data_IF_990753484106
#
_entry.id   IF_990753484106
#
_cell.length_a   1.000
_cell.length_b   1.000
_cell.length_c   1.000
_cell.angle_alpha   90.00
_cell.angle_beta   90.00
_cell.angle_gamma   90.00
#
_symmetry.space_group_name_H-M   'P 1'
#
loop_
_entity.id
_entity.type
_entity.pdbx_description
1 polymer ?
#
# COMPACT_ATOMS: atom_id res chain seq x y z
N UNK A 1 -25.53 22.80 32.09
CA UNK A 1 -23.99 22.46 32.51
C UNK A 1 -22.88 23.10 32.40
N UNK A 2 -22.40 24.23 33.02
CA UNK A 2 -22.10 25.94 33.55
C UNK A 2 -20.46 25.46 32.83
N UNK A 3 -19.81 26.23 31.69
CA UNK A 3 -18.64 26.22 31.53
C UNK A 3 -17.26 25.79 33.10
N UNK A 4 -17.98 26.69 34.37
CA UNK A 4 -16.83 26.07 35.26
C UNK A 4 -17.37 25.00 35.78
N UNK A 5 -18.45 23.91 35.84
CA UNK A 5 -17.90 22.49 35.95
C UNK A 5 -17.81 21.70 35.01
N UNK A 6 -17.31 21.79 33.81
CA UNK A 6 -16.70 21.92 32.78
C UNK A 6 -14.92 22.15 32.88
N UNK A 7 -14.49 23.11 32.87
CA UNK A 7 -13.13 23.19 33.67
C UNK A 7 -12.89 22.79 35.13
N UNK A 8 -14.18 22.57 35.84
CA UNK A 8 -13.33 22.07 37.34
C UNK A 8 -13.74 20.37 37.33
N UNK A 9 -14.12 19.76 36.80
CA UNK A 9 -14.20 18.28 35.54
C UNK A 9 -12.45 17.76 34.88
N UNK A 10 -12.13 19.20 34.48
CA UNK A 10 -10.91 18.73 33.24
C UNK A 10 -9.81 19.32 34.42
N UNK A 11 -10.40 20.11 35.03
CA UNK A 11 -9.16 20.34 36.32
C UNK A 11 -9.37 19.21 37.53
N UNK A 12 -10.02 18.50 37.63
CA UNK A 12 -10.28 17.44 38.68
C UNK A 12 -10.01 15.75 38.40
N UNK A 13 -10.18 15.69 37.12
CA UNK A 13 -9.85 14.96 36.10
C UNK A 13 -8.12 14.76 35.87
N UNK A 14 -7.77 16.29 35.34
CA UNK A 14 -6.28 16.10 34.76
C UNK A 14 -6.53 15.63 33.21
N UNK A 15 -5.77 16.69 32.33
CA UNK A 15 -5.76 16.70 31.16
C UNK A 15 -4.39 15.08 30.77
N UNK A 16 -3.89 14.83 31.64
CA UNK A 16 -3.20 13.32 31.61
C UNK A 16 -4.07 12.28 31.82
N UNK A 17 -4.84 12.25 32.80
CA UNK A 17 -5.86 11.35 33.14
C UNK A 17 -6.81 10.95 32.02
N UNK A 18 -7.13 12.06 31.14
CA UNK A 18 -8.49 12.03 30.33
C UNK A 18 -7.62 11.58 28.94
N UNK A 19 -6.71 11.99 28.95
CA UNK A 19 -5.76 11.31 27.85
C UNK A 19 -5.06 9.95 28.02
N UNK A 20 -4.80 9.62 29.08
CA UNK A 20 -4.70 8.17 29.64
C UNK A 20 -5.98 7.20 29.39
N UNK A 21 -6.96 7.74 29.42
CA UNK A 21 -7.90 6.93 29.93
C UNK A 21 -8.07 6.97 27.80
N UNK A 22 -8.57 7.96 27.15
CA UNK A 22 -8.65 7.98 25.60
C UNK A 22 -7.44 6.94 25.14
N UNK A 23 -6.14 6.79 25.23
CA UNK A 23 -5.07 6.18 25.10
C UNK A 23 -5.22 4.76 25.46
N UNK A 24 -5.74 4.15 26.22
CA UNK A 24 -6.23 3.10 27.01
C UNK A 24 -7.54 2.35 26.52
N UNK A 25 -8.24 3.08 26.24
CA UNK A 25 -9.62 2.97 24.94
C UNK A 25 -9.47 2.66 23.69
N UNK A 26 -8.62 3.42 23.33
CA UNK A 26 -7.86 2.89 21.77
C UNK A 26 -7.04 1.44 22.08
N UNK A 27 -6.13 1.82 22.75
CA UNK A 27 -5.10 0.46 23.02
C UNK A 27 -6.41 -1.04 23.73
N UNK A 28 -7.10 -1.11 23.65
CA UNK A 28 -8.02 -1.71 24.18
C UNK A 28 -8.59 -2.02 23.29
N UNK A 29 -9.35 -1.06 22.17
CA UNK A 29 -10.38 -1.23 20.73
C UNK A 29 -9.37 -2.34 20.07
N UNK A 30 -8.23 -1.99 20.08
CA UNK A 30 -7.22 -2.28 18.78
C UNK A 30 -6.94 -4.05 19.39
N UNK A 31 -6.89 -4.09 20.39
CA UNK A 31 -6.33 -5.23 20.99
C UNK A 31 -7.53 -6.64 20.65
N UNK A 32 -8.78 -5.98 21.25
CA UNK A 32 -10.11 -6.41 21.01
C UNK A 32 -10.26 -7.02 19.70
N UNK A 33 -10.15 -6.32 18.43
CA UNK A 33 -10.45 -6.16 17.24
C UNK A 33 -9.40 -7.35 16.81
N UNK A 34 -7.70 -6.98 17.21
CA UNK A 34 -6.81 -7.99 17.08
C UNK A 34 -6.82 -10.07 17.58
N UNK A 35 -7.41 -9.77 18.41
CA UNK A 35 -7.70 -10.83 19.04
C UNK A 35 -9.04 -11.50 18.43
N UNK A 36 -9.87 -10.73 17.56
CA UNK A 36 -11.25 -11.39 16.84
C UNK A 36 -10.57 -11.61 15.62
N UNK A 37 -9.65 -11.13 15.09
CA UNK A 37 -9.24 -11.67 13.60
C UNK A 37 -8.46 -12.51 13.70
N UNK A 38 -7.64 -12.59 14.95
CA UNK A 38 -6.41 -13.49 14.94
C UNK A 38 -7.02 -14.96 15.09
N UNK A 39 -8.29 -14.91 15.81
CA UNK A 39 -9.02 -15.82 16.00
C UNK A 39 -9.85 -16.70 14.83
N UNK A 40 -10.39 -15.94 14.13
CA UNK A 40 -11.13 -16.27 12.90
C UNK A 40 -9.79 -16.70 11.65
N UNK A 41 -8.59 -15.80 11.58
CA UNK A 41 -7.68 -16.75 10.89
C UNK A 41 -7.39 -17.76 11.33
N UNK A 42 -6.82 -17.63 12.35
CA UNK A 42 -6.44 -19.27 12.77
C UNK A 42 -7.74 -20.31 12.56
N UNK A 43 -8.92 -19.71 12.30
CA UNK A 43 -9.92 -21.38 12.10
C UNK A 43 -9.95 -21.54 10.92
N UNK A 44 -9.84 -20.49 9.73
CA UNK A 44 -9.42 -20.18 8.75
C UNK A 44 -8.12 -21.14 8.09
N UNK A 45 -7.15 -20.66 8.91
CA UNK A 45 -6.05 -21.74 8.58
C UNK A 45 -5.90 -23.41 8.57
N UNK A 46 -6.84 -23.74 9.70
CA UNK A 46 -7.66 -25.09 10.09
C UNK A 46 -8.73 -25.43 9.10
N UNK A 47 -9.37 -24.80 8.56
CA UNK A 47 -10.25 -24.88 7.14
C UNK A 47 -9.29 -25.46 5.95
N UNK A 48 -8.06 -24.80 5.38
CA UNK A 48 -7.17 -24.37 4.72
C UNK A 48 -6.55 -25.59 4.46
N UNK A 49 -6.04 -26.65 6.07
CA UNK A 49 -5.39 -27.43 6.06
C UNK A 49 -5.82 -28.49 6.14
N UNK A 50 -7.18 -28.89 6.37
CA UNK A 50 -8.24 -29.79 5.89
C UNK A 50 -8.67 -30.07 5.11
N UNK A 51 -9.07 -29.16 3.88
CA UNK A 51 -9.26 -29.01 2.52
C UNK A 51 -7.82 -29.79 1.94
N UNK A 52 -6.63 -29.15 2.07
CA UNK A 52 -5.45 -29.99 1.79
C UNK A 52 -5.19 -31.43 2.03
N UNK A 53 -5.59 -31.72 3.23
CA UNK A 53 -5.58 -33.07 3.18
C UNK A 53 -6.63 -33.89 2.43
N UNK A 54 -7.45 -33.39 2.51
CA UNK A 54 -8.70 -33.97 1.68
C UNK A 54 -8.42 -33.99 0.28
N UNK A 55 -7.71 -32.97 -0.26
CA UNK A 55 -7.22 -32.56 -1.60
C UNK A 55 -6.22 -34.07 -1.64
N UNK A 56 -5.41 -34.39 -0.91
CA UNK A 56 -4.35 -35.50 -1.32
C UNK A 56 -4.70 -36.44 -0.58
N UNK A 57 -6.02 -36.76 -0.76
CA UNK A 57 -6.60 -38.06 -0.26
C UNK A 57 -6.95 -38.95 -1.58
N UNK A 58 -7.21 -40.27 -1.42
CA UNK A 58 -7.75 -41.25 -2.40
C UNK A 58 -9.24 -41.11 -2.94
N UNK A 59 -9.83 -40.51 -2.25
CA UNK A 59 -11.45 -40.26 -2.08
C UNK A 59 -11.95 -39.34 -2.82
N UNK A 60 -12.35 -39.39 -4.32
CA UNK A 60 -12.86 -38.47 -5.37
C UNK A 60 -14.04 -37.38 -4.78
N UNK A 61 -15.13 -38.12 -3.86
CA UNK A 61 -16.13 -37.17 -3.38
C UNK A 61 -15.32 -36.19 -2.50
N UNK A 62 -14.56 -37.15 -1.78
CA UNK A 62 -14.00 -36.25 -0.40
C UNK A 62 -13.06 -35.05 -1.13
N UNK A 63 -12.39 -35.15 -2.51
CA UNK A 63 -12.17 -33.99 -3.28
C UNK A 63 -12.69 -33.30 -4.14
N UNK A 64 -13.83 -33.13 -4.20
CA UNK A 64 -14.57 -32.44 -4.95
C UNK A 64 -15.30 -31.90 -3.57
N UNK A 65 -15.72 -32.48 -2.63
CA UNK A 65 -16.65 -31.77 -1.56
C UNK A 65 -15.12 -30.58 -1.11
N UNK A 66 -13.95 -31.02 -1.21
CA UNK A 66 -13.00 -30.13 -0.65
C UNK A 66 -12.51 -28.79 -1.74
N UNK A 67 -12.31 -28.76 -2.80
CA UNK A 67 -13.05 -28.06 -4.06
C UNK A 67 -14.00 -26.93 -3.70
N UNK A 68 -14.77 -27.64 -3.56
CA UNK A 68 -16.60 -26.70 -2.94
C UNK A 68 -16.32 -25.88 -1.81
N UNK A 69 -15.40 -26.68 -0.48
CA UNK A 69 -15.04 -26.13 0.54
C UNK A 69 -13.91 -24.94 0.38
N UNK A 70 -12.88 -25.29 -0.13
CA UNK A 70 -12.09 -24.43 -1.03
C UNK A 70 -12.71 -22.92 -1.33
N UNK A 71 -13.59 -23.07 -2.52
CA UNK A 71 -13.89 -22.33 -2.96
C UNK A 71 -14.83 -20.89 -1.82
N UNK A 72 -15.23 -21.46 -0.87
CA UNK A 72 -15.80 -20.88 -0.17
C UNK A 72 -15.10 -19.96 1.04
N UNK A 73 -13.44 -20.39 1.42
CA UNK A 73 -12.50 -20.02 2.04
C UNK A 73 -11.71 -18.88 0.99
N UNK A 74 -11.68 -18.95 -0.35
CA UNK A 74 -11.16 -17.94 -1.30
C UNK A 74 -11.47 -17.02 -1.21
N UNK A 75 -10.66 -15.61 -1.70
CA UNK A 75 -10.93 -14.54 -1.80
C UNK A 75 -11.99 -13.72 -2.63
N UNK A 76 -12.91 -13.61 -2.42
CA UNK A 76 -13.87 -13.94 -3.88
C UNK A 76 -13.76 -12.44 -4.91
N UNK A 77 -13.17 -11.26 -4.60
CA UNK A 77 -12.13 -10.86 -5.72
C UNK A 77 -11.57 -11.31 -6.39
N UNK A 78 -10.99 -12.29 -6.32
CA UNK A 78 -10.04 -13.22 -7.38
C UNK A 78 -11.11 -14.11 -8.62
N UNK A 79 -12.11 -14.06 -8.23
CA UNK A 79 -13.29 -14.76 -9.00
C UNK A 79 -13.00 -13.86 -10.37
N UNK A 80 -12.70 -14.51 -11.63
CA UNK A 80 -12.83 -14.03 -12.84
C UNK A 80 -12.70 -12.46 -12.75
N UNK A 81 -11.18 -12.77 -12.59
CA UNK A 81 -10.21 -11.18 -12.68
C UNK A 81 -10.23 -11.38 -13.93
N UNK A 82 -10.51 -9.62 -14.78
CA UNK A 82 -10.15 -9.42 -15.96
C UNK A 82 -8.67 -9.12 -16.49
N UNK A 83 -8.10 -8.69 -15.30
CA UNK A 83 -6.59 -8.40 -15.38
C UNK A 83 -5.62 -9.54 -14.26
N UNK A 84 -4.99 -10.22 -15.03
CA UNK A 84 -4.03 -11.09 -14.54
C UNK A 84 -2.83 -10.56 -14.19
N UNK A 85 -2.33 -12.03 -13.70
CA UNK A 85 -0.96 -11.72 -13.19
C UNK A 85 0.12 -10.51 -13.17
N UNK A 86 -1.16 -9.85 -12.02
CA UNK A 86 -0.53 -8.50 -11.28
C UNK A 86 -0.41 -8.71 -10.32
N UNK A 87 0.15 -7.74 -9.23
CA UNK A 87 0.29 -8.27 -8.06
C UNK A 87 -0.78 -8.35 -7.20
N UNK A 88 -2.31 -7.27 -7.47
CA UNK A 88 -3.45 -7.73 -6.94
C UNK A 88 -3.91 -8.75 -7.24
N UNK A 89 -3.92 -9.27 -8.65
CA UNK A 89 -4.67 -10.53 -8.99
C UNK A 89 -3.78 -11.45 -7.98
N UNK A 90 -2.84 -11.92 -7.80
CA UNK A 90 -2.52 -12.92 -6.99
C UNK A 90 -2.63 -12.72 -5.42
N UNK A 91 -2.95 -11.34 -5.33
CA UNK A 91 -3.06 -11.27 -3.47
C UNK A 91 -4.93 -11.40 -3.27
N UNK A 92 -5.49 -11.89 -4.42
CA UNK A 92 -7.12 -11.87 -4.42
C UNK A 92 -7.04 -13.26 -4.99
N UNK A 93 -6.43 -14.21 -4.46
CA UNK A 93 -6.32 -15.64 -4.95
C UNK A 93 -6.91 -16.04 -6.08
N UNK A 94 -6.43 -15.33 -7.02
CA UNK A 94 -6.97 -15.11 -8.92
C UNK A 94 -6.40 -16.17 -9.22
N UNK A 95 -5.00 -16.31 -9.46
CA UNK A 95 -4.67 -17.90 -9.60
C UNK A 95 -5.07 -19.19 -9.14
N UNK A 96 -5.80 -18.76 -7.76
CA UNK A 96 -6.23 -20.31 -7.72
C UNK A 96 -7.77 -20.62 -8.21
N UNK A 97 -8.55 -19.08 -8.16
CA UNK A 97 -9.51 -19.27 -8.86
C UNK A 97 -9.77 -19.96 -10.21
N UNK A 98 -8.65 -19.51 -11.01
CA UNK A 98 -8.30 -19.81 -12.70
C UNK A 98 -7.95 -21.37 -12.80
N UNK A 99 -6.54 -22.23 -12.03
CA UNK A 99 -7.20 -23.08 -11.05
C UNK A 99 -8.44 -23.97 -11.17
N UNK A 100 -9.08 -23.24 -10.58
CA UNK A 100 -10.74 -23.80 -10.47
C UNK A 100 -11.58 -24.36 -11.61
N UNK A 101 -11.52 -23.32 -12.12
CA UNK A 101 -12.54 -23.11 -13.24
C UNK A 101 -12.71 -24.48 -14.05
N UNK A 102 -11.65 -25.10 -14.58
CA UNK A 102 -11.61 -26.27 -15.36
C UNK A 102 -11.33 -27.52 -14.67
N UNK A 103 -11.10 -27.71 -13.36
CA UNK A 103 -10.77 -28.10 -12.34
C UNK A 103 -10.60 -29.87 -13.14
N UNK A 104 -9.70 -30.73 -13.39
CA UNK A 104 -9.96 -32.17 -13.84
C UNK A 104 -9.40 -33.24 -12.96
N UNK A 105 -9.25 -32.78 -11.60
CA UNK A 105 -8.48 -33.58 -10.61
C UNK A 105 -7.65 -34.56 -10.80
N UNK A 106 -6.64 -33.93 -11.75
CA UNK A 106 -5.28 -34.70 -11.73
C UNK A 106 -4.50 -34.44 -11.02
N UNK A 107 -3.31 -35.61 -10.58
CA UNK A 107 -2.95 -35.36 -9.97
C UNK A 107 -1.56 -33.96 -9.50
N UNK A 108 -1.16 -33.59 -11.05
CA UNK A 108 -0.15 -32.49 -11.40
C UNK A 108 -1.34 -31.37 -10.94
N UNK A 109 -2.69 -31.15 -11.14
CA UNK A 109 -3.50 -30.16 -10.66
C UNK A 109 -3.81 -30.12 -9.61
N UNK A 110 -4.02 -31.41 -8.85
CA UNK A 110 -4.28 -31.43 -7.01
C UNK A 110 -2.88 -31.08 -6.58
N UNK A 111 -1.75 -31.35 -7.04
CA UNK A 111 -0.18 -30.63 -6.26
C UNK A 111 -0.58 -29.19 -6.55
N UNK A 112 -0.58 -28.69 -7.56
CA UNK A 112 -0.88 -27.10 -7.79
C UNK A 112 -1.18 -26.63 -6.92
N UNK A 113 -2.83 -26.76 -6.61
CA UNK A 113 -3.75 -26.21 -5.78
C UNK A 113 -2.96 -26.35 -4.17
N UNK A 114 -2.90 -27.41 -3.85
CA UNK A 114 -1.98 -27.91 -2.95
C UNK A 114 -0.31 -27.26 -2.47
N UNK A 115 0.34 -26.50 -3.37
CA UNK A 115 1.76 -25.88 -3.49
C UNK A 115 1.11 -24.43 -2.93
N UNK A 116 -0.34 -23.93 -3.99
CA UNK A 116 -0.76 -22.33 -3.66
C UNK A 116 -1.26 -22.54 -2.62
N UNK A 117 -2.07 -23.13 -1.76
CA UNK A 117 -2.34 -23.45 -0.39
C UNK A 117 -1.13 -23.31 0.65
N UNK A 118 -0.56 -23.98 0.33
CA UNK A 118 0.77 -23.87 1.40
C UNK A 118 1.08 -22.32 1.25
N UNK A 119 1.61 -22.14 0.04
CA UNK A 119 2.01 -20.57 0.53
C UNK A 119 1.50 -19.85 0.65
N UNK A 120 -0.12 -19.88 0.15
CA UNK A 120 -1.28 -18.97 1.00
C UNK A 120 -1.23 -18.89 2.41
N UNK A 121 -1.16 -20.20 3.41
CA UNK A 121 -0.96 -20.89 4.40
C UNK A 121 0.32 -19.77 5.18
N UNK A 122 1.12 -20.40 4.53
CA UNK A 122 2.65 -19.55 4.92
C UNK A 122 2.82 -17.98 4.89
N UNK A 123 2.12 -16.97 3.83
CA UNK A 123 2.27 -15.90 3.81
C UNK A 123 0.92 -15.36 5.14
N UNK A 124 -0.24 -15.88 5.03
CA UNK A 124 -1.22 -15.52 6.21
C UNK A 124 -0.68 -15.60 7.46
N UNK A 125 0.72 -16.13 7.75
CA UNK A 125 0.93 -16.87 9.13
C UNK A 125 1.75 -15.63 9.06
N UNK A 126 2.69 -15.48 8.38
CA UNK A 126 4.00 -14.01 8.26
C UNK A 126 3.31 -13.11 8.53
N UNK A 127 1.96 -12.46 7.56
CA UNK A 127 1.56 -11.75 7.77
C UNK A 127 0.48 -11.07 9.38
N UNK A 128 0.05 -12.54 9.94
CA UNK A 128 -0.56 -12.74 11.13
C UNK A 128 0.56 -11.88 12.15
N UNK A 129 2.01 -12.60 12.05
CA UNK A 129 3.15 -11.72 12.64
C UNK A 129 3.33 -10.97 12.72
N UNK A 130 3.17 -10.06 11.79
CA UNK A 130 3.63 -8.64 11.84
C UNK A 130 2.66 -7.67 11.97
N UNK A 131 1.10 -8.04 12.00
CA UNK A 131 -0.23 -7.30 12.65
C UNK A 131 -0.03 -7.13 14.04
N UNK A 132 0.46 -8.33 14.69
CA UNK A 132 0.61 -8.75 16.05
C UNK A 132 1.88 -8.23 16.18
N UNK A 133 2.97 -8.22 15.96
CA UNK A 133 4.31 -7.68 16.05
C UNK A 133 4.51 -6.37 16.12
N UNK A 134 5.30 -5.29 17.27
CA UNK A 134 5.42 -4.52 17.11
C UNK A 134 6.35 -4.36 16.45
N UNK A 135 6.30 -3.73 14.68
CA UNK A 135 7.31 -3.33 14.02
C UNK A 135 7.88 -2.42 14.46
N UNK A 136 9.24 -3.00 15.31
CA UNK A 136 10.07 -2.12 15.79
C UNK A 136 10.87 -0.92 15.11
N UNK A 137 11.15 -1.73 13.92
CA UNK A 137 11.94 -1.19 12.45
C UNK A 137 11.04 0.24 12.60
N UNK A 138 9.65 0.18 11.99
CA UNK A 138 8.51 1.27 11.80
C UNK A 138 8.66 2.39 12.58
N UNK A 139 8.56 1.89 14.02
CA UNK A 139 8.06 2.62 15.24
C UNK A 139 9.81 3.44 15.20
N UNK A 140 10.91 2.86 14.81
CA UNK A 140 12.26 3.80 15.41
C UNK A 140 12.17 4.45 14.06
N UNK A 141 12.02 4.17 13.09
CA UNK A 141 12.01 5.20 11.65
C UNK A 141 11.06 6.40 12.05
N UNK A 142 9.76 6.02 12.23
CA UNK A 142 8.56 7.08 12.28
C UNK A 142 9.10 7.81 13.25
N UNK A 143 9.50 7.22 14.68
CA UNK A 143 10.28 8.37 15.60
C UNK A 143 11.56 9.56 15.02
N UNK A 144 11.85 8.82 14.46
CA UNK A 144 13.30 9.33 13.79
C UNK A 144 12.26 11.13 12.85
N UNK A 145 11.53 10.41 11.92
CA UNK A 145 11.56 10.88 10.89
C UNK A 145 10.59 12.13 11.54
N UNK A 146 9.79 11.92 12.94
CA UNK A 146 8.96 12.90 13.50
C UNK A 146 10.11 14.06 14.56
N UNK A 147 11.23 13.49 14.63
CA UNK A 147 12.03 14.16 15.73
C UNK A 147 12.84 15.24 14.43
N UNK A 148 13.00 14.45 13.33
CA UNK A 148 13.48 15.68 12.22
C UNK A 148 12.98 16.09 11.93
N UNK A 149 11.46 16.32 11.63
CA UNK A 149 9.91 17.11 11.41
C UNK A 149 10.45 18.63 12.70
N UNK A 150 10.98 18.16 13.60
CA UNK A 150 10.18 19.28 14.68
C UNK A 150 11.66 19.89 14.83
N UNK A 151 13.49 19.29 14.69
CA UNK A 151 14.29 19.66 14.37
C UNK A 151 14.45 20.97 13.24
N UNK A 152 13.93 20.25 12.05
CA UNK A 152 13.44 20.72 10.39
C UNK A 152 13.02 22.28 10.80
N UNK A 153 11.68 22.11 12.10
CA UNK A 153 10.67 23.38 12.34
C UNK A 153 11.02 24.63 12.93
N UNK A 154 12.21 24.15 14.07
CA UNK A 154 12.79 25.05 15.07
C UNK A 154 13.58 25.52 13.72
N UNK A 155 14.46 25.44 12.82
CA UNK A 155 15.48 25.83 12.03
C UNK A 155 14.56 26.30 10.90
N UNK A 156 13.73 26.17 10.67
CA UNK A 156 13.07 27.06 10.00
C UNK A 156 12.11 28.43 10.24
N UNK A 157 11.96 27.83 11.42
CA UNK A 157 11.52 29.52 12.63
C UNK A 157 12.92 30.55 13.10
N UNK A 158 14.27 29.72 13.15
CA UNK A 158 15.24 30.15 13.48
C UNK A 158 16.03 31.14 12.57
N UNK A 159 15.91 30.36 11.00
CA UNK A 159 16.33 30.97 9.78
C UNK A 159 15.02 32.33 9.37
N UNK A 160 13.98 32.34 9.30
CA UNK A 160 13.26 33.67 9.49
C UNK A 160 13.72 34.76 10.16
N UNK A 161 13.82 34.41 11.71
CA UNK A 161 14.34 35.35 12.46
C UNK A 161 15.86 35.96 12.58
N UNK A 162 16.40 35.51 11.83
CA UNK A 162 18.20 35.73 11.22
C UNK A 162 18.27 36.08 10.04
N UNK A 163 16.81 36.46 9.50
CA UNK A 163 16.78 36.48 7.78
C UNK A 163 17.86 35.98 6.44
N UNK A 164 17.90 34.42 6.91
CA UNK A 164 18.61 33.53 6.07
C UNK A 164 17.78 33.08 5.12
N UNK A 165 17.66 33.67 4.18
CA UNK A 165 16.53 33.11 3.16
C UNK A 165 17.04 31.69 2.37
N UNK A 166 18.12 31.64 2.11
CA UNK A 166 18.73 30.24 1.97
C UNK A 166 18.22 28.93 2.88
N UNK A 167 18.52 29.22 3.98
CA UNK A 167 17.69 28.17 5.33
C UNK A 167 16.54 28.07 5.22
N UNK A 168 16.13 28.98 5.08
CA UNK A 168 14.11 29.44 5.50
C UNK A 168 13.98 27.91 4.08
N UNK A 169 14.60 28.22 2.76
CA UNK A 169 14.10 27.71 1.90
C UNK A 169 14.12 25.96 2.12
N UNK A 170 14.84 26.18 2.31
CA UNK A 170 15.99 24.46 2.42
C UNK A 170 14.86 23.77 3.21
N UNK A 171 14.90 24.88 5.08
CA UNK A 171 14.38 23.63 5.93
C UNK A 171 12.56 23.53 5.51
N UNK A 172 12.12 24.23 4.53
CA UNK A 172 10.99 24.14 4.25
C UNK A 172 10.57 22.86 3.11
N UNK A 173 11.52 22.72 2.35
CA UNK A 173 11.71 21.82 1.33
C UNK A 173 11.64 20.26 1.94
N UNK A 174 12.92 20.61 3.37
CA UNK A 174 12.90 19.67 3.64
C UNK A 174 12.04 18.90 4.22
N UNK A 175 11.08 19.75 4.96
CA UNK A 175 9.63 19.64 5.98
C UNK A 175 8.68 18.80 4.81
N UNK A 176 8.74 19.06 3.81
CA UNK A 176 7.84 18.93 2.50
C UNK A 176 8.20 17.54 2.76
N UNK A 177 9.73 17.25 2.34
CA UNK A 177 10.10 16.13 1.82
C UNK A 177 9.71 14.88 2.92
N UNK A 178 10.08 15.44 4.05
CA UNK A 178 9.59 14.26 5.49
C UNK A 178 8.49 14.14 5.38
N UNK A 179 7.55 14.89 5.21
CA UNK A 179 5.95 15.19 5.42
C UNK A 179 5.31 13.90 3.73
N UNK A 180 5.98 14.00 2.97
CA UNK A 180 5.63 13.26 1.44
C UNK A 180 6.17 11.46 2.06
N UNK A 181 7.06 11.54 2.74
CA UNK A 181 7.83 9.78 2.78
C UNK A 181 6.94 8.70 2.85
N UNK A 182 6.03 9.30 3.64
CA UNK A 182 5.32 8.14 3.54
C UNK A 182 3.77 7.57 2.53
N UNK A 183 3.71 8.71 1.64
CA UNK A 183 3.01 8.46 0.51
C UNK A 183 3.56 7.64 -0.42
N UNK A 184 5.23 8.60 -0.67
CA UNK A 184 6.21 8.27 -1.30
C UNK A 184 6.43 6.52 -1.52
N UNK A 185 6.47 6.37 -0.02
CA UNK A 185 6.56 5.12 -0.10
C UNK A 185 5.58 3.80 -0.47
N UNK A 186 4.33 4.43 -0.38
CA UNK A 186 3.21 3.47 -0.71
C UNK A 186 2.97 3.48 -2.61
N UNK A 187 3.28 4.67 -3.03
CA UNK A 187 3.38 4.54 -4.24
C UNK A 187 4.33 3.39 -5.28
N UNK A 188 5.63 3.53 -4.11
CA UNK A 188 6.54 2.79 -4.98
C UNK A 188 7.00 1.27 -4.41
N UNK A 189 5.91 1.09 -3.48
CA UNK A 189 5.23 -0.14 -3.01
C UNK A 189 4.73 -0.85 -3.87
N UNK A 190 3.94 -0.50 -4.80
CA UNK A 190 3.00 -0.78 -6.27
C UNK A 190 3.70 -1.02 -6.96
N UNK A 191 4.95 -0.74 -7.38
CA UNK A 191 5.31 -0.22 -9.04
C UNK A 191 5.93 -1.59 -9.09
N UNK A 192 5.92 -2.10 -10.68
CA UNK A 192 6.86 -3.44 -10.91
C UNK A 192 8.29 -3.00 -11.27
N UNK A 193 8.75 -3.22 -10.25
CA UNK A 193 10.74 -3.27 -10.37
C UNK A 193 10.83 -4.03 -11.45
N UNK A 194 10.56 -4.56 -12.15
CA UNK A 194 11.27 -5.41 -12.88
C UNK A 194 11.02 -4.52 -14.65
N UNK A 195 10.60 -3.39 -14.82
CA UNK A 195 10.58 -2.23 -15.09
C UNK A 195 11.84 -1.35 -15.08
N UNK A 196 12.42 -1.18 -16.10
CA UNK A 196 13.25 -0.01 -16.24
C UNK A 196 12.77 1.49 -16.00
N UNK A 197 11.78 1.78 -16.46
CA UNK A 197 11.33 3.38 -15.41
C UNK A 197 10.98 3.09 -14.61
N UNK A 198 10.37 1.68 -13.71
CA UNK A 198 10.01 1.82 -12.28
C UNK A 198 11.34 1.85 -11.67
N UNK A 199 12.27 1.33 -12.20
CA UNK A 199 14.09 1.50 -11.55
C UNK A 199 14.29 2.80 -11.07
N UNK A 200 13.76 3.93 -12.46
CA UNK A 200 14.69 4.91 -12.30
C UNK A 200 13.84 5.52 -11.67
N UNK A 201 12.37 5.61 -11.65
CA UNK A 201 11.18 6.29 -10.66
C UNK A 201 11.56 6.33 -9.08
N UNK A 202 12.12 4.64 -8.50
CA UNK A 202 12.68 4.75 -7.51
C UNK A 202 14.08 5.24 -6.79
N UNK A 203 14.95 4.90 -8.43
CA UNK A 203 15.72 5.67 -7.33
C UNK A 203 15.78 7.21 -7.34
N UNK A 204 14.77 8.06 -8.54
CA UNK A 204 14.90 9.60 -8.28
C UNK A 204 14.16 9.45 -6.19
N UNK A 205 13.13 8.96 -6.42
CA UNK A 205 12.42 9.58 -5.18
C UNK A 205 13.32 8.64 -4.21
N UNK A 206 14.35 7.64 -3.44
CA UNK A 206 15.21 7.30 -2.99
C UNK A 206 16.08 8.45 -2.51
N UNK A 207 16.95 9.22 -3.51
CA UNK A 207 17.53 10.30 -3.82
C UNK A 207 17.25 11.49 -3.09
N UNK A 208 15.66 12.06 -3.44
CA UNK A 208 15.23 12.91 -3.12
C UNK A 208 14.27 13.27 -1.86
N UNK A 209 13.40 12.24 -1.80
CA UNK A 209 12.68 12.52 -0.69
C UNK A 209 13.04 11.79 0.47
N UNK A 210 13.93 10.59 0.31
CA UNK A 210 14.57 9.58 1.71
C UNK A 210 16.20 10.15 1.71
N UNK A 211 17.08 10.52 0.48
CA UNK A 211 18.40 11.08 1.18
C UNK A 211 18.34 12.31 1.69
N UNK A 212 18.06 13.14 0.85
CA UNK A 212 18.49 14.80 1.13
C UNK A 212 17.63 15.70 1.98
N UNK A 213 16.29 14.98 2.95
CA UNK A 213 16.21 15.71 3.96
C UNK A 213 16.94 15.27 5.17
N UNK A 214 17.39 14.06 5.32
CA UNK A 214 18.39 13.77 6.29
C UNK A 214 19.88 14.42 6.07
N UNK A 215 20.21 14.74 5.20
CA UNK A 215 21.64 14.99 4.54
C UNK A 215 21.74 16.86 5.20
N UNK A 216 20.38 17.41 4.73
CA UNK A 216 20.33 18.68 5.15
C UNK A 216 19.91 18.51 6.77
N UNK A 217 19.43 17.27 7.55
CA UNK A 217 19.18 17.91 8.66
C UNK A 217 20.22 17.44 9.45
N UNK A 218 21.19 16.81 9.22
CA UNK A 218 22.51 16.80 9.90
C UNK A 218 23.40 18.00 8.75
N UNK A 219 23.35 18.68 8.42
CA UNK A 219 24.01 19.87 7.81
C UNK A 219 23.64 21.03 9.22
N UNK A 220 22.23 21.29 9.44
CA UNK A 220 21.66 21.48 10.47
C UNK A 220 22.14 21.54 11.50
N UNK A 221 22.84 20.08 11.91
CA UNK A 221 22.96 19.78 13.94
C UNK A 221 24.51 20.34 13.79
N UNK A 222 25.17 20.46 12.50
CA UNK A 222 26.60 20.79 12.60
C UNK A 222 26.65 22.15 12.42
N UNK A 223 25.77 22.91 11.98
CA UNK A 223 25.43 24.53 12.06
C UNK A 223 25.18 25.15 13.14
N UNK A 224 24.18 24.27 14.20
CA UNK A 224 23.79 24.60 15.18
C UNK A 224 24.84 24.15 16.40
N UNK A 225 25.75 23.06 15.98
CA UNK A 225 26.64 22.94 17.14
C UNK A 225 27.97 23.35 17.06
N UNK A 226 28.63 24.09 15.32
CA UNK A 226 28.78 25.42 15.48
C UNK A 226 29.11 26.61 15.94
N UNK A 227 27.83 27.14 15.78
CA UNK A 227 26.81 28.36 16.16
C UNK A 227 27.39 28.67 17.62
N UNK A 228 26.79 27.51 18.34
CA UNK A 228 27.04 27.28 20.25
C UNK A 228 28.19 27.07 20.47
N UNK A 229 29.06 26.87 19.43
CA UNK A 229 30.51 26.15 19.60
C UNK A 229 30.81 24.86 20.86
N UNK A 230 29.80 24.17 20.62
CA UNK A 230 29.75 22.97 21.57
C UNK A 230 30.78 22.08 21.60
N UNK A 231 31.04 22.06 20.08
CA UNK A 231 31.99 20.83 19.53
C UNK A 231 32.82 22.04 18.41
N UNK A 232 34.31 21.19 18.77
CA UNK A 232 35.40 21.30 17.67
C UNK A 232 34.96 20.99 15.95
N UNK A 233 35.18 22.09 15.02
CA UNK A 233 34.23 21.83 13.88
C UNK A 233 35.37 21.05 13.26
N UNK A 234 36.71 20.98 13.38
CA UNK A 234 37.41 20.00 12.82
C UNK A 234 36.99 18.65 13.55
N UNK A 235 36.25 18.44 14.43
CA UNK A 235 36.10 16.75 14.87
C UNK A 235 34.88 16.76 14.33
N UNK A 236 34.13 17.63 13.83
CA UNK A 236 32.20 17.84 13.60
C UNK A 236 33.00 17.00 11.90
N UNK A 237 33.72 17.34 11.14
CA UNK A 237 34.20 17.56 9.92
C UNK A 237 34.41 16.04 9.59
N UNK A 238 35.22 15.46 10.46
CA UNK A 238 35.90 14.01 10.76
C UNK A 238 35.00 13.11 10.40
N UNK A 239 33.80 12.91 11.06
CA UNK A 239 33.13 11.97 11.44
C UNK A 239 32.13 12.15 10.48
N UNK A 240 31.69 13.29 10.14
CA UNK A 240 30.51 13.24 8.97
C UNK A 240 30.17 12.81 7.70
N UNK A 241 31.45 12.06 7.13
CA UNK A 241 31.57 11.28 6.20
C UNK A 241 30.76 10.01 6.74
N UNK A 242 31.23 9.58 7.63
CA UNK A 242 31.10 8.23 8.32
C UNK A 242 29.28 8.20 8.72
N UNK A 243 28.58 9.30 9.05
CA UNK A 243 27.30 9.52 9.94
C UNK A 243 26.52 9.60 7.94
N UNK A 244 27.13 9.90 6.73
CA UNK A 244 26.70 9.93 5.45
C UNK A 244 26.59 8.69 5.23
N UNK A 245 27.31 8.10 5.41
CA UNK A 245 27.72 6.63 4.72
C UNK A 245 26.91 5.78 5.46
N UNK A 246 26.46 6.20 6.97
CA UNK A 246 25.70 5.46 8.04
C UNK A 246 24.11 5.55 7.65
N UNK A 247 24.01 6.92 7.09
CA UNK A 247 22.82 7.19 7.06
C UNK A 247 21.85 6.69 5.45
N UNK A 248 22.86 7.18 4.59
CA UNK A 248 23.23 5.84 3.22
C UNK A 248 22.41 4.45 3.51
N UNK A 249 23.17 4.10 3.71
CA UNK A 249 22.75 2.23 4.19
C UNK A 249 21.58 2.20 4.95
N UNK A 250 21.23 3.04 6.28
CA UNK A 250 20.46 2.40 7.04
C UNK A 250 19.04 3.15 5.77
N UNK A 251 19.06 4.43 5.47
CA UNK A 251 17.64 4.74 4.33
C UNK A 251 17.43 3.74 3.67
N UNK A 252 18.24 3.19 2.43
CA UNK A 252 18.54 2.16 1.45
C UNK A 252 17.69 0.83 2.30
N UNK A 253 18.11 0.41 3.38
CA UNK A 253 17.78 -0.84 3.92
C UNK A 253 16.46 -1.03 4.56
N UNK A 254 16.13 0.73 5.30
CA UNK A 254 14.55 1.00 5.21
C UNK A 254 13.69 1.13 4.21
N UNK A 255 13.67 1.65 2.96
CA UNK A 255 13.50 1.85 1.74
C UNK A 255 12.69 0.20 1.08
N UNK A 256 13.78 -0.69 1.17
CA UNK A 256 14.12 -2.02 0.84
C UNK A 256 13.33 -2.97 1.85
N UNK A 257 13.64 -2.64 2.99
CA UNK A 257 12.71 -3.36 4.17
C UNK A 257 11.28 -3.39 3.75
N UNK A 258 10.33 -2.22 3.60
CA UNK A 258 9.27 -1.79 3.34
C UNK A 258 8.58 -2.12 1.73
N UNK A 259 9.79 -2.27 1.16
CA UNK A 259 8.92 -2.48 -0.23
C UNK A 259 9.18 -3.75 -0.62
N UNK A 260 10.49 -4.67 -0.30
CA UNK A 260 10.06 -6.14 -0.32
C UNK A 260 9.42 -6.61 0.73
N UNK A 261 7.97 -6.36 1.07
CA UNK A 261 6.99 -6.65 2.16
C UNK A 261 6.55 -8.44 1.38
N UNK A 262 5.95 -8.70 2.53
CA UNK A 262 5.26 -10.42 2.33
C UNK A 262 4.78 -10.45 1.36
N UNK A 263 3.90 -9.65 1.09
CA UNK A 263 3.02 -9.83 -0.38
C UNK A 263 4.05 -10.09 -1.54
N UNK A 264 5.02 -9.24 -2.01
CA UNK A 264 5.88 -9.60 -2.99
C UNK A 264 6.88 -10.80 -2.64
N UNK A 265 7.28 -10.94 -1.82
CA UNK A 265 7.74 -12.32 -1.82
C UNK A 265 7.13 -13.02 -1.94
N UNK A 266 5.39 -13.28 -1.43
CA UNK A 266 4.39 -14.31 -1.63
C UNK A 266 4.40 -14.67 -3.48
N UNK A 267 4.09 -13.26 -3.90
CA UNK A 267 3.68 -13.00 -5.32
C UNK A 267 4.94 -13.95 -5.95
N UNK A 268 6.11 -13.60 -5.88
CA UNK A 268 7.52 -14.04 -6.11
C UNK A 268 7.22 -15.76 -6.55
N UNK A 269 7.73 -16.34 -4.86
CA UNK A 269 7.68 -17.34 -5.18
C UNK A 269 6.15 -18.30 -5.85
N UNK A 270 4.98 -17.71 -6.43
CA UNK A 270 3.88 -18.28 -7.04
C UNK A 270 4.49 -17.92 -8.36
N UNK A 271 5.03 -16.94 -9.15
CA UNK A 271 5.44 -16.52 -9.97
C UNK A 271 6.23 -17.84 -10.77
N UNK A 272 7.65 -18.12 -9.78
CA UNK A 272 8.58 -19.20 -9.75
C UNK A 272 8.11 -20.38 -10.15
N UNK A 273 6.92 -20.85 -9.21
CA UNK A 273 6.12 -22.23 -9.82
C UNK A 273 5.55 -22.24 -10.75
N UNK A 274 5.06 -20.75 -10.98
CA UNK A 274 4.12 -21.24 -12.77
C UNK A 274 5.21 -20.85 -13.86
N UNK A 275 6.60 -20.24 -13.44
CA UNK A 275 7.53 -20.35 -14.42
C UNK A 275 8.47 -21.36 -15.09
N UNK A 276 8.25 -22.05 -13.85
CA UNK A 276 8.78 -24.02 -13.63
C UNK A 276 7.44 -24.74 -14.97
N UNK A 277 6.55 -23.89 -15.44
CA UNK A 277 6.00 -24.59 -16.48
C UNK A 277 5.98 -24.51 -17.82
N UNK A 278 6.34 -23.65 -18.55
CA UNK A 278 6.90 -23.18 -19.61
C UNK A 278 6.95 -21.52 -19.70
N UNK A 279 8.22 -20.71 -20.84
CA UNK A 279 8.36 -19.47 -21.26
C UNK A 279 6.88 -18.64 -22.39
N UNK A 280 6.49 -19.83 -22.80
CA UNK A 280 5.11 -19.88 -23.64
C UNK A 280 4.47 -18.75 -22.69
N UNK A 281 4.03 -19.19 -21.99
CA UNK A 281 2.78 -18.57 -20.58
C UNK A 281 2.82 -17.34 -20.28
N UNK A 282 4.55 -16.49 -20.20
CA UNK A 282 4.19 -15.59 -19.78
C UNK A 282 4.02 -14.65 -21.02
N UNK A 283 4.64 -14.78 -22.03
CA UNK A 283 4.12 -13.99 -23.12
C UNK A 283 2.31 -14.09 -23.70
N UNK A 284 1.75 -15.64 -23.56
CA UNK A 284 0.49 -15.75 -23.33
C UNK A 284 -0.48 -14.23 -22.74
N UNK A 285 0.02 -14.31 -21.26
CA UNK A 285 -0.75 -13.51 -20.23
C UNK A 285 -0.31 -12.25 -20.53
N UNK A 286 0.62 -11.32 -21.11
CA UNK A 286 0.60 -10.06 -21.36
C UNK A 286 -0.01 -9.87 -22.66
N UNK A 287 -0.34 -10.81 -23.82
CA UNK A 287 -1.03 -10.35 -24.61
C UNK A 287 -2.68 -10.71 -23.98
N UNK A 288 -2.97 -11.41 -23.59
CA UNK A 288 -4.45 -11.35 -22.61
C UNK A 288 -4.76 -10.09 -21.55
N UNK A 289 -3.63 -9.52 -21.38
CA UNK A 289 -4.30 -8.23 -20.46
C UNK A 289 -4.28 -7.27 -21.62
N UNK A 290 -3.31 -7.08 -22.64
CA UNK A 290 -3.34 -6.21 -23.55
C UNK A 290 -4.36 -6.16 -24.49
N UNK A 291 -5.14 -7.14 -24.95
CA UNK A 291 -5.96 -7.38 -25.33
C UNK A 291 -7.14 -7.06 -24.52
N UNK A 292 -7.77 -7.31 -23.24
CA UNK A 292 -8.65 -7.01 -22.32
C UNK A 292 -8.73 -5.48 -22.22
N UNK A 293 -7.23 -4.96 -22.15
CA UNK A 293 -7.31 -3.03 -22.06
C UNK A 293 -7.73 -2.62 -23.39
N UNK A 294 -7.36 -3.07 -24.52
CA UNK A 294 -8.01 -2.85 -25.76
C UNK A 294 -9.61 -3.34 -26.04
N UNK A 295 -10.28 -3.97 -25.61
CA UNK A 295 -11.58 -3.81 -25.34
C UNK A 295 -12.49 -3.52 -24.74
N UNK A 296 -11.50 -2.72 -23.06
CA UNK A 296 -12.47 -1.76 -22.34
C UNK A 296 -11.81 -0.51 -22.92
N UNK A 297 -10.72 -0.19 -23.57
CA UNK A 297 -11.11 1.10 -24.21
C UNK A 297 -12.31 1.03 -25.73
N UNK A 298 -12.12 0.15 -26.32
CA UNK A 298 -13.09 0.24 -27.25
C UNK A 298 -14.67 0.04 -26.72
N UNK A 299 -14.82 -0.20 -25.41
CA UNK A 299 -15.98 0.02 -24.71
C UNK A 299 -16.22 0.96 -24.19
N UNK A 300 -15.39 2.09 -23.71
CA UNK A 300 -15.57 3.27 -23.16
C UNK A 300 -15.43 4.07 -24.51
N UNK A 301 -14.65 4.11 -25.41
CA UNK A 301 -15.45 4.71 -26.39
C UNK A 301 -16.25 4.82 -27.40
N UNK A 302 -16.88 3.32 -27.31
CA UNK A 302 -18.42 3.12 -27.66
C UNK A 302 -19.49 4.08 -26.86
N UNK A 303 -19.14 3.97 -25.33
CA UNK A 303 -20.04 4.79 -24.49
C UNK A 303 -20.17 5.90 -24.70
N UNK A 304 -18.69 7.07 -25.17
CA UNK A 304 -18.70 8.05 -25.28
C UNK A 304 -19.38 8.43 -26.53
N UNK A 305 -19.61 7.66 -27.57
CA UNK A 305 -20.22 8.21 -28.80
C UNK A 305 -21.17 7.66 -28.24
N UNK A 306 -21.92 6.95 -27.85
CA UNK A 306 -23.64 6.76 -27.70
C UNK A 306 -24.20 7.79 -26.88
N UNK A 307 -22.67 8.51 -25.92
CA UNK A 307 -23.13 9.94 -25.18
C UNK A 307 -23.72 11.40 -26.05
N UNK A 308 -22.72 11.14 -26.79
CA UNK A 308 -22.80 12.27 -27.71
C UNK A 308 -24.04 12.44 -28.67
N UNK A 309 -24.22 11.47 -29.62
CA UNK A 309 -25.24 10.44 -29.87
C UNK A 309 -26.75 10.98 -29.38
N UNK A 310 -26.99 11.02 -28.03
CA UNK A 310 -28.11 10.86 -27.09
C UNK A 310 -28.08 12.48 -26.65
N UNK A 311 -27.23 13.64 -26.72
CA UNK A 311 -26.97 14.72 -26.39
C UNK A 311 -27.56 15.45 -27.86
N UNK A 312 -27.41 15.10 -28.61
CA UNK A 312 -27.38 15.76 -30.48
C UNK A 312 -28.70 15.34 -30.71
N UNK A 313 -29.33 13.97 -29.75
CA UNK A 313 -31.18 14.32 -30.07
C UNK A 313 -31.57 14.64 -29.33
N UNK A 314 -31.30 15.10 -28.02
CA UNK A 314 -31.59 16.10 -27.14
C UNK A 314 -31.88 17.68 -27.56
N UNK A 315 -30.49 17.72 -27.91
CA UNK A 315 -30.79 19.17 -28.74
C UNK A 315 -31.97 19.60 -29.69
N UNK A 316 -32.10 18.28 -30.42
CA UNK A 316 -32.89 18.27 -31.57
C UNK A 316 -34.31 18.46 -31.06
N UNK A 317 -34.45 17.40 -30.15
CA UNK A 317 -36.05 17.73 -29.28
C UNK A 317 -36.25 18.61 -28.91
N UNK A 318 -35.53 19.79 -28.20
CA UNK A 318 -35.52 21.08 -27.95
C UNK A 318 -36.14 22.09 -29.05
N UNK A 319 -35.61 21.96 -30.23
CA UNK A 319 -35.27 22.87 -30.91
C UNK A 319 -36.62 22.31 -32.01
N UNK A 320 -37.18 21.54 -31.78
CA UNK A 320 -38.06 20.72 -32.31
C UNK A 320 -39.45 21.33 -31.52
N UNK A 321 -39.48 21.31 -30.07
CA UNK A 321 -40.38 21.91 -29.31
C UNK A 321 -40.94 23.42 -29.21
N UNK A 322 -39.65 23.63 -29.45
CA UNK A 322 -39.57 25.59 -29.60
C UNK A 322 -40.25 25.73 -30.82
N UNK A 323 -40.34 25.18 -32.07
CA UNK A 323 -40.71 25.31 -33.42
C UNK A 323 -42.35 24.63 -32.80
N UNK A 324 -42.68 23.84 -32.06
CA UNK A 324 -44.26 23.73 -31.94
C UNK A 324 -44.89 24.82 -31.38
N UNK A 325 -44.13 24.86 -30.12
CA UNK A 325 -44.69 26.43 -29.00
C UNK A 325 -44.86 27.22 -30.25
N UNK A 326 -44.29 27.58 -30.80
CA UNK A 326 -44.39 28.97 -31.87
C UNK A 326 -45.84 28.78 -32.70
N UNK A 327 -45.42 27.57 -33.23
CA UNK A 327 -46.94 27.44 -34.15
C UNK A 327 -48.12 27.19 -33.59
N UNK A 328 -48.30 26.66 -32.31
CA UNK A 328 -49.54 26.91 -31.34
C UNK A 328 -49.74 28.21 -30.96
N UNK A 329 -48.48 28.80 -30.48
CA UNK A 329 -48.88 30.52 -30.71
C UNK A 329 -49.32 31.43 -31.67
N UNK A 330 -48.92 30.85 -32.81
CA UNK A 330 -49.14 31.57 -34.44
C UNK A 330 -50.31 31.38 -34.80
N UNK A 331 -51.01 30.12 -34.01
CA UNK A 331 -52.91 30.07 -34.24
C UNK A 331 -53.46 29.94 -33.29
N UNK A 332 -53.18 30.45 -32.42
CA UNK A 332 -54.14 30.97 -31.13
C UNK A 332 -54.17 32.16 -31.01
#
# INVERSE_FOLDING_TARGET
MKTDEIIKLIAAFGIGTIVSTIFSFIKSTKRNQLDYITKERSEWRKGIRKIIVKLLGSDLDKKKNAVNQLKTQLNPYGFRRNYKYGKDYYMADGHIWDELEDFDFSENRIQRIVQYLVLLLKFDWERSKDEVGIDQNNIIWNALRWILIVLNSVMLVWAGQVNNEKNTYFAFISLILLLLQKLTLKLLSGLNLDSRKSQFAFFIAFIFVFLLPYIYSIHLVVLLLNFYKIIKLSLILSILPILFIVIVISSEVYVLYQIYNLDSQYVSKIKILNKNESSYESEEFELYNKIYELEEEIDRVKKLKKSKDIEKSKKRRDRLQKKLDKLIKENN
#
